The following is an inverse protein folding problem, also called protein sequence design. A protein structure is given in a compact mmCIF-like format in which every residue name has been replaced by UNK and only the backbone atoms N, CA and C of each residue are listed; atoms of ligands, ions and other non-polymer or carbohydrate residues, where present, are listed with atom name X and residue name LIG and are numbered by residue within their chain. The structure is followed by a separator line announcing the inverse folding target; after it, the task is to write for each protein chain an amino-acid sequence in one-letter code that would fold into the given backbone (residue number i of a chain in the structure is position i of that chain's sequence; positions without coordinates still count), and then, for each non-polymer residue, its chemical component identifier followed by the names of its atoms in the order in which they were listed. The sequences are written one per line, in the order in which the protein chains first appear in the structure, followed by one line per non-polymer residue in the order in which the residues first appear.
data_IF_985066525380
#
_entry.id   IF_985066525380
#
_cell.length_a   1.000
_cell.length_b   1.000
_cell.length_c   1.000
_cell.angle_alpha   90.00
_cell.angle_beta   90.00
_cell.angle_gamma   90.00
#
_symmetry.space_group_name_H-M   'P 1'
#
loop_
_entity.id
_entity.type
_entity.pdbx_description
1 polymer ?
#
# COMPACT_ATOMS: atom_id res chain seq x y z
N UNK A 1 -18.53 -4.92 3.52
CA UNK A 1 -19.06 -3.65 4.61
C UNK A 1 -19.98 -3.39 4.49
N UNK A 2 -20.24 -2.35 5.57
CA UNK A 2 -21.70 -2.21 5.61
C UNK A 2 -22.03 -0.98 4.78
N UNK A 3 -21.49 0.22 4.56
CA UNK A 3 -21.92 1.00 3.74
C UNK A 3 -20.25 1.33 2.97
N UNK A 4 -20.46 1.53 1.74
CA UNK A 4 -19.38 1.64 0.44
C UNK A 4 -19.44 3.61 0.56
N UNK A 5 -18.06 4.32 0.44
CA UNK A 5 -17.71 5.50 -0.16
C UNK A 5 -19.01 5.63 -0.97
N UNK A 6 -19.28 7.30 -0.83
CA UNK A 6 -20.17 7.50 -2.20
C UNK A 6 -19.41 7.99 -3.13
N UNK A 7 -18.00 8.62 -3.15
CA UNK A 7 -16.83 9.08 -3.84
C UNK A 7 -15.60 8.41 -3.27
N UNK A 8 -14.54 8.13 -4.32
CA UNK A 8 -13.61 7.55 -4.26
C UNK A 8 -12.74 8.83 -4.74
N UNK A 9 -11.42 10.39 -4.50
CA UNK A 9 -10.83 10.36 -5.29
C UNK A 9 -9.31 9.65 -5.63
N UNK A 10 -8.98 10.19 -6.66
CA UNK A 10 -7.45 9.25 -6.68
C UNK A 10 -6.57 10.21 -7.62
N UNK A 11 -5.71 9.66 -7.27
CA UNK A 11 -4.47 10.21 -8.12
C UNK A 11 -3.57 8.82 -8.38
N UNK A 12 -2.95 9.54 -10.02
CA UNK A 12 -1.66 8.34 -10.35
C UNK A 12 -2.42 7.41 -11.00
N UNK A 13 -1.76 5.78 -11.34
CA UNK A 13 -2.41 4.74 -12.07
C UNK A 13 -3.53 4.12 -12.16
N UNK A 14 -4.99 4.50 -12.43
CA UNK A 14 -6.10 3.62 -12.34
C UNK A 14 -6.33 2.75 -12.74
N UNK A 15 -5.07 2.16 -13.31
CA UNK A 15 -5.43 0.55 -14.00
C UNK A 15 -5.20 -0.40 -13.27
N UNK A 16 -4.65 0.35 -12.00
CA UNK A 16 -4.44 -0.81 -11.30
C UNK A 16 -5.65 -1.05 -10.41
N UNK A 17 -6.46 -0.79 -10.35
CA UNK A 17 -7.59 -1.05 -9.84
C UNK A 17 -8.42 -2.29 -10.61
N UNK A 18 -8.15 -2.58 -11.73
CA UNK A 18 -8.64 -3.89 -12.28
C UNK A 18 -7.76 -5.42 -12.26
N UNK A 19 -6.38 -4.60 -11.61
CA UNK A 19 -5.25 -5.91 -11.17
C UNK A 19 -6.29 -6.57 -9.84
N UNK A 20 -5.80 -8.05 -9.60
CA UNK A 20 -5.66 -9.07 -8.46
C UNK A 20 -5.27 -7.44 -7.57
N UNK A 21 -5.90 -7.72 -6.38
CA UNK A 21 -4.97 -6.90 -5.14
C UNK A 21 -4.80 -7.61 -4.05
N UNK A 22 -4.44 -7.32 -3.23
CA UNK A 22 -3.48 -7.94 -1.86
C UNK A 22 -3.62 -6.68 -1.00
N UNK A 23 -3.98 -7.09 0.51
CA UNK A 23 -3.47 -6.16 1.59
C UNK A 23 -2.68 -6.31 2.39
N UNK A 24 -1.72 -5.32 2.30
CA UNK A 24 -0.52 -5.93 3.40
C UNK A 24 -0.63 -4.37 4.71
N UNK A 25 -0.79 -5.04 5.69
CA UNK A 25 -0.83 -3.83 6.64
C UNK A 25 -0.11 -4.30 8.00
N UNK A 26 0.47 -3.79 8.65
CA UNK A 26 0.68 -4.24 10.61
C UNK A 26 1.56 -2.88 11.27
N UNK A 27 2.26 -2.90 11.97
CA UNK A 27 2.50 -2.34 12.85
C UNK A 27 3.77 -1.21 12.49
N UNK A 28 3.60 0.09 12.88
CA UNK A 28 4.48 1.17 12.99
C UNK A 28 5.75 0.93 13.16
N UNK A 29 6.20 -0.05 13.60
CA UNK A 29 7.53 -0.33 14.54
C UNK A 29 7.73 -2.02 14.38
N UNK A 30 8.20 -2.20 13.20
CA UNK A 30 8.54 -3.65 12.67
C UNK A 30 10.23 -4.14 13.11
N UNK A 31 10.02 -5.22 13.86
CA UNK A 31 11.17 -5.67 13.76
C UNK A 31 12.22 -6.39 12.76
N UNK A 32 13.35 -6.33 12.81
CA UNK A 32 13.81 -6.50 11.45
C UNK A 32 13.70 -7.80 10.66
N UNK A 33 13.00 -9.30 11.44
CA UNK A 33 12.33 -10.28 10.67
C UNK A 33 11.01 -9.75 9.85
N UNK A 34 10.28 -9.19 10.69
CA UNK A 34 8.84 -8.75 9.75
C UNK A 34 8.96 -7.90 8.49
N UNK A 35 10.05 -6.55 8.80
CA UNK A 35 10.70 -5.98 7.97
C UNK A 35 11.19 -6.81 6.69
N UNK A 36 11.96 -7.41 6.61
CA UNK A 36 12.60 -8.43 5.49
C UNK A 36 11.58 -9.38 4.99
N UNK A 37 10.86 -9.60 6.07
CA UNK A 37 9.27 -10.80 5.04
C UNK A 37 8.58 -9.59 4.25
N UNK A 38 7.92 -8.80 4.88
CA UNK A 38 7.22 -7.64 4.26
C UNK A 38 7.92 -7.44 3.29
N UNK A 39 8.50 -7.20 2.81
CA UNK A 39 9.43 -6.38 1.58
C UNK A 39 9.32 -7.91 0.36
N UNK A 40 9.81 -9.20 1.13
CA UNK A 40 9.93 -10.30 0.07
C UNK A 40 8.37 -10.35 -0.23
N UNK A 41 7.60 -10.48 0.40
CA UNK A 41 6.01 -10.92 0.51
C UNK A 41 5.41 -10.41 -0.50
N UNK A 42 5.94 -8.77 0.02
CA UNK A 42 5.13 -7.65 -1.27
C UNK A 42 6.10 -7.80 -3.28
N UNK A 43 7.12 -7.76 -2.84
CA UNK A 43 7.95 -8.21 -4.19
C UNK A 43 7.35 -9.34 -4.89
N UNK A 44 7.12 -10.38 -4.09
CA UNK A 44 6.97 -11.95 -4.72
C UNK A 44 5.42 -11.70 -5.58
N UNK A 45 4.45 -11.06 -4.88
CA UNK A 45 3.10 -10.66 -5.35
C UNK A 45 3.40 -10.00 -6.25
N UNK A 46 3.92 -8.76 -6.41
CA UNK A 46 3.91 -7.68 -7.71
C UNK A 46 4.66 -8.09 -8.74
N UNK A 47 5.10 -9.28 -8.60
CA UNK A 47 6.30 -9.92 -9.76
C UNK A 47 5.06 -11.17 -10.30
N UNK A 48 3.82 -11.10 -10.05
CA UNK A 48 3.00 -12.27 -10.31
C UNK A 48 1.62 -11.24 -10.57
N UNK A 49 1.76 -9.93 -10.87
CA UNK A 49 0.80 -8.64 -11.45
C UNK A 49 -0.18 -8.86 -10.39
N UNK A 50 0.32 -8.87 -9.24
CA UNK A 50 -1.00 -8.27 -8.09
C UNK A 50 -0.36 -7.29 -7.89
N UNK A 51 -1.48 -6.46 -7.20
CA UNK A 51 -1.46 -4.74 -6.77
C UNK A 51 -1.65 -5.05 -4.93
N UNK A 52 -0.77 -4.71 -4.57
CA UNK A 52 -0.40 -4.17 -2.75
C UNK A 52 -0.69 -2.96 -2.55
N UNK A 53 -1.89 -2.84 -1.73
CA UNK A 53 -2.74 -2.12 -1.17
C UNK A 53 -2.66 -1.95 0.26
N UNK A 54 -2.04 -0.67 0.70
CA UNK A 54 -1.89 -0.17 2.31
C UNK A 54 -2.06 1.10 2.15
N UNK A 55 -1.75 1.58 3.54
CA UNK A 55 -2.51 2.69 4.30
C UNK A 55 -1.18 3.94 3.98
N UNK A 56 -0.14 3.51 3.36
CA UNK A 56 0.87 4.60 3.33
C UNK A 56 1.60 5.33 4.96
N UNK A 57 1.14 4.61 5.57
CA UNK A 57 1.40 4.69 7.12
C UNK A 57 3.51 4.25 7.24
N UNK A 58 3.87 4.42 8.57
CA UNK A 58 5.50 4.32 9.20
C UNK A 58 5.29 2.30 9.28
N UNK A 59 6.78 2.23 8.98
CA UNK A 59 6.63 0.66 9.19
C UNK A 59 6.07 -0.46 8.26
N UNK A 60 5.24 -1.23 8.67
CA UNK A 60 4.72 -2.26 7.54
C UNK A 60 4.05 -1.70 6.16
N UNK A 61 3.46 -0.77 6.44
CA UNK A 61 2.85 -0.36 5.48
C UNK A 61 4.18 0.35 4.00
N UNK A 62 4.91 0.78 4.63
CA UNK A 62 5.97 1.24 3.88
C UNK A 62 6.59 0.89 2.96
N UNK A 63 6.88 -0.32 3.67
CA UNK A 63 7.73 -1.59 3.54
C UNK A 63 7.08 -2.61 1.97
N UNK A 64 5.88 -2.60 2.88
CA UNK A 64 4.81 -3.18 1.46
C UNK A 64 4.57 -2.42 0.34
N UNK A 65 4.86 -0.88 0.31
CA UNK A 65 4.82 -0.19 -1.31
C UNK A 65 5.90 -0.32 -1.14
N UNK A 66 7.64 -0.24 -0.94
CA UNK A 66 8.86 -0.73 -1.39
C UNK A 66 9.05 -1.97 -1.86
N UNK A 67 8.20 -2.78 -1.29
CA UNK A 67 8.17 -4.25 -2.03
C UNK A 67 7.75 -4.24 -3.05
N UNK A 68 6.73 -3.88 -3.21
CA UNK A 68 5.71 -4.24 -4.33
C UNK A 68 6.29 -3.22 -5.76
N UNK A 69 6.56 -2.19 -5.11
CA UNK A 69 6.90 -0.56 -6.54
C UNK A 69 6.01 0.34 -6.82
N UNK A 70 6.27 1.19 -7.76
CA UNK A 70 5.50 2.08 -8.08
C UNK A 70 4.05 1.31 -8.89
N UNK A 71 4.58 0.62 -9.79
CA UNK A 71 3.69 -0.10 -11.26
C UNK A 71 3.00 -0.86 -10.32
N UNK A 72 3.17 -1.68 -8.84
CA UNK A 72 2.01 -2.47 -8.15
C UNK A 72 1.93 -2.03 -6.83
N UNK A 73 1.26 -0.94 -6.61
CA UNK A 73 1.09 -0.34 -4.99
C UNK A 73 -0.40 0.49 -5.22
N UNK A 74 -0.69 0.95 -4.24
CA UNK A 74 -2.20 1.50 -4.32
C UNK A 74 -1.96 1.85 -2.69
N UNK A 75 -1.54 3.14 -2.28
CA UNK A 75 -2.21 3.92 -1.25
C UNK A 75 -3.43 4.58 -0.99
N UNK A 76 -3.95 3.83 0.33
CA UNK A 76 -5.39 4.11 0.83
C UNK A 76 -4.63 5.89 2.07
N UNK A 77 -5.00 6.92 1.54
CA UNK A 77 -4.84 7.59 1.97
C UNK A 77 -5.98 7.96 3.66
N UNK A 78 -5.74 8.45 4.54
CA UNK A 78 -6.72 8.86 5.94
C UNK A 78 -6.84 10.04 5.75
N UNK A 79 -6.14 11.33 4.86
CA UNK A 79 -6.28 12.40 4.76
C UNK A 79 -6.48 13.15 3.13
N UNK A 80 -6.88 14.11 3.40
CA UNK A 80 -6.77 14.54 1.69
C UNK A 80 -5.78 14.36 0.82
N UNK A 81 -5.18 13.72 -0.27
CA UNK A 81 -4.40 13.57 -1.31
C UNK A 81 -4.04 14.85 -1.38
N UNK A 82 -4.12 16.33 -1.05
CA UNK A 82 -3.15 16.98 -0.80
C UNK A 82 -1.94 17.53 0.74
N UNK A 83 -2.31 16.66 1.52
CA UNK A 83 -1.57 16.85 2.43
C UNK A 83 -0.48 15.20 2.42
N UNK A 84 0.98 15.32 2.48
CA UNK A 84 1.39 14.36 2.90
C UNK A 84 1.87 14.01 4.60
N UNK A 85 1.25 12.72 4.25
CA UNK A 85 1.46 12.27 5.81
C UNK A 85 1.47 11.11 5.79
N UNK A 86 2.39 10.13 6.47
CA UNK A 86 3.23 11.03 7.70
C UNK A 86 4.19 11.64 6.72
N UNK A 87 5.12 12.71 6.91
CA UNK A 87 5.96 13.70 6.29
C UNK A 87 7.35 12.87 6.37
N UNK A 88 7.00 11.74 6.40
CA UNK A 88 8.42 11.34 6.78
C UNK A 88 8.75 10.09 5.46
N UNK A 89 7.37 10.06 4.74
CA UNK A 89 7.25 9.25 3.99
C UNK A 89 6.41 9.79 2.17
#
# INVERSE_FOLDING_TARGET
MKKAPEAIYAIGNETLLERVKVSIVGTRKPLAYTKDYTYKIAKALAKRGVVVVSGAAMGVDAIAHQGAGVENTIAVMANGLDIRYPAVN
#
